data_IF_521151058138
#
_entry.id   IF_521151058138
#
_cell.length_a   1.000
_cell.length_b   1.000
_cell.length_c   1.000
_cell.angle_alpha   90.00
_cell.angle_beta   90.00
_cell.angle_gamma   90.00
#
_symmetry.space_group_name_H-M   'P 1'
#
loop_
_entity.id
_entity.type
_entity.pdbx_description
1 polymer ?
#
# COMPACT_ATOMS: atom_id res chain seq x y z
N UNK A 1 -14.00 -12.96 36.61
CA UNK A 1 -14.25 -13.54 35.62
C UNK A 1 -12.78 -12.72 34.58
N UNK A 2 -12.25 -13.55 34.33
CA UNK A 2 -11.25 -12.99 33.66
C UNK A 2 -11.90 -12.75 32.19
N UNK A 3 -11.63 -11.26 31.81
CA UNK A 3 -11.82 -11.57 30.21
C UNK A 3 -10.54 -11.84 29.14
N UNK A 4 -11.21 -12.56 28.44
CA UNK A 4 -10.26 -13.59 27.67
C UNK A 4 -10.24 -12.70 26.36
N UNK A 5 -9.23 -11.71 26.48
CA UNK A 5 -8.37 -10.88 25.24
C UNK A 5 -8.72 -11.84 23.79
N UNK A 6 -9.65 -11.52 22.86
CA UNK A 6 -9.88 -12.56 22.01
C UNK A 6 -8.06 -11.92 21.36
N UNK A 7 -7.48 -13.11 20.85
CA UNK A 7 -6.59 -12.69 20.34
C UNK A 7 -7.17 -12.25 18.81
N UNK A 8 -6.32 -11.08 18.13
CA UNK A 8 -5.95 -11.17 16.76
C UNK A 8 -5.99 -12.87 16.08
N UNK A 9 -7.12 -12.92 14.95
CA UNK A 9 -7.07 -13.92 14.08
C UNK A 9 -5.33 -13.50 13.24
N UNK A 10 -4.55 -14.72 12.33
CA UNK A 10 -3.49 -14.04 11.16
C UNK A 10 -4.66 -13.39 10.08
N UNK A 11 -5.54 -13.48 9.81
CA UNK A 11 -6.26 -13.03 8.67
C UNK A 11 -6.30 -11.28 9.59
N UNK A 12 -6.96 -11.26 10.57
CA UNK A 12 -7.04 -9.85 11.31
C UNK A 12 -5.44 -8.99 11.46
N UNK A 13 -4.63 -9.48 11.30
CA UNK A 13 -3.24 -9.01 11.42
C UNK A 13 -2.82 -8.60 9.87
N UNK A 14 -2.80 -9.85 8.98
CA UNK A 14 -2.64 -9.19 7.61
C UNK A 14 -3.33 -8.35 7.22
N UNK A 15 -5.00 -7.70 7.46
CA UNK A 15 -5.57 -6.42 7.14
C UNK A 15 -5.20 -5.69 8.06
N UNK A 16 -4.56 -5.52 8.85
CA UNK A 16 -3.84 -4.72 9.83
C UNK A 16 -2.57 -3.61 8.92
N UNK A 17 -1.66 -4.92 8.39
CA UNK A 17 -0.77 -4.41 7.91
C UNK A 17 -0.77 -4.12 6.48
N UNK A 18 -1.73 -4.97 6.05
CA UNK A 18 -2.22 -4.27 4.45
C UNK A 18 -2.57 -2.76 4.72
N UNK A 19 -3.12 -2.02 5.23
CA UNK A 19 -3.18 -1.09 5.39
C UNK A 19 -2.22 0.29 6.06
N UNK A 20 -1.26 -0.29 6.92
CA UNK A 20 -0.36 -0.01 7.33
C UNK A 20 0.76 0.18 6.07
N UNK A 21 1.08 -0.77 5.40
CA UNK A 21 2.42 -1.05 4.30
C UNK A 21 1.07 0.21 3.11
N UNK A 22 0.07 0.07 2.98
CA UNK A 22 -0.87 0.54 1.96
C UNK A 22 -0.65 2.37 1.99
N UNK A 23 -0.84 3.28 3.52
CA UNK A 23 -0.52 4.39 3.63
C UNK A 23 1.21 4.70 3.78
N UNK A 24 1.85 3.57 3.71
CA UNK A 24 3.05 3.97 3.92
C UNK A 24 3.71 3.97 2.10
N UNK A 25 2.70 3.34 1.52
CA UNK A 25 3.29 3.42 -0.57
C UNK A 25 2.49 5.08 -0.81
N UNK A 26 1.70 5.33 0.05
CA UNK A 26 1.39 6.47 -0.39
C UNK A 26 2.54 7.49 0.25
N UNK A 27 2.98 7.53 0.67
CA UNK A 27 4.18 8.52 1.28
C UNK A 27 5.18 8.47 0.31
N UNK A 28 5.63 7.42 0.36
CA UNK A 28 6.76 7.21 -0.86
C UNK A 28 6.29 7.23 -2.07
N UNK A 29 5.29 7.22 -2.64
CA UNK A 29 4.92 7.82 -3.86
C UNK A 29 5.10 9.43 -3.77
N UNK A 30 5.48 10.30 -2.77
CA UNK A 30 5.49 11.75 -2.54
C UNK A 30 4.11 12.25 -2.85
N UNK A 31 3.20 11.78 -2.66
CA UNK A 31 1.42 12.22 -2.39
C UNK A 31 1.04 12.52 -0.95
N UNK A 32 1.78 11.59 -0.29
CA UNK A 32 1.46 12.55 1.23
C UNK A 32 1.87 12.88 2.46
N UNK A 33 2.28 13.21 3.41
CA UNK A 33 3.31 13.23 4.44
C UNK A 33 3.18 11.70 5.20
N UNK A 34 4.58 11.42 5.54
CA UNK A 34 4.47 9.59 6.16
C UNK A 34 4.41 10.52 7.13
N UNK A 35 4.12 9.38 8.73
CA UNK A 35 3.77 9.04 10.21
C UNK A 35 4.45 10.21 10.64
N UNK A 36 5.49 10.86 10.36
CA UNK A 36 6.56 11.79 11.23
C UNK A 36 6.08 12.96 10.20
N UNK A 37 5.63 13.54 9.65
CA UNK A 37 5.29 14.67 8.63
C UNK A 37 6.07 14.94 7.57
N UNK A 38 7.07 13.85 7.50
CA UNK A 38 7.88 13.99 6.17
C UNK A 38 7.59 13.85 4.82
N UNK A 39 7.48 15.04 4.03
CA UNK A 39 7.53 14.64 2.27
C UNK A 39 8.57 14.14 1.35
N UNK A 40 8.86 13.05 1.18
CA UNK A 40 9.44 12.19 0.16
C UNK A 40 9.16 11.44 -0.53
N UNK A 41 9.99 11.22 -1.62
CA UNK A 41 9.63 10.27 -2.79
C UNK A 41 10.75 9.28 -3.03
N UNK A 42 10.12 7.98 -2.52
CA UNK A 42 11.25 6.89 -3.15
C UNK A 42 10.43 6.42 -3.79
N UNK A 43 10.33 6.21 -5.44
CA UNK A 43 9.65 5.19 -5.72
C UNK A 43 10.07 3.47 -5.89
N UNK A 44 11.44 3.10 -5.57
CA UNK A 44 11.80 1.89 -5.29
C UNK A 44 10.80 1.10 -4.02
N UNK A 45 10.97 1.99 -2.92
CA UNK A 45 10.42 1.60 -1.45
C UNK A 45 8.66 1.36 -2.27
N UNK A 46 8.21 2.28 -3.08
CA UNK A 46 6.57 2.12 -2.95
C UNK A 46 6.57 1.53 -4.28
N UNK A 47 7.26 0.88 -5.24
CA UNK A 47 7.14 -0.54 -5.67
C UNK A 47 7.33 -1.64 -4.68
N UNK A 48 8.18 -1.55 -3.77
CA UNK A 48 8.25 -3.26 -3.13
C UNK A 48 6.87 -3.12 -2.54
N UNK A 49 6.83 -2.34 -2.02
CA UNK A 49 5.31 -2.22 -1.27
C UNK A 49 3.70 -2.65 -2.12
N UNK A 50 3.58 -1.80 -3.07
CA UNK A 50 3.06 -2.33 -3.97
C UNK A 50 2.47 -3.49 -4.61
N UNK A 51 3.71 -4.39 -5.14
CA UNK A 51 4.34 -5.64 -4.85
C UNK A 51 3.83 -6.74 -4.23
N UNK A 52 4.12 -6.01 -3.17
CA UNK A 52 3.81 -7.13 -1.65
C UNK A 52 2.60 -6.86 -1.62
N UNK A 53 1.75 -6.03 -1.64
CA UNK A 53 0.42 -5.79 -1.39
C UNK A 53 -0.64 -6.58 -2.27
N UNK A 54 -0.28 -6.82 -3.44
CA UNK A 54 -0.78 -7.54 -4.41
C UNK A 54 -0.58 -8.73 -4.21
N UNK A 55 1.12 -9.40 -3.93
CA UNK A 55 0.78 -10.49 -3.66
C UNK A 55 -0.06 -10.80 -2.03
N UNK A 56 -0.13 -10.42 -1.46
CA UNK A 56 -0.88 -10.90 0.16
C UNK A 56 -2.03 -10.68 -0.50
N UNK A 57 -2.51 -9.82 -1.26
CA UNK A 57 -4.49 -9.77 -2.02
C UNK A 57 -4.71 -10.99 -2.56
N UNK A 58 -3.60 -11.52 -3.35
CA UNK A 58 -3.98 -12.84 -4.53
C UNK A 58 -3.65 -14.02 -3.07
N UNK A 59 -3.30 -13.98 -2.22
CA UNK A 59 -3.19 -15.04 -1.21
C UNK A 59 -4.58 -14.79 -0.78
N UNK A 60 -5.36 -13.84 -0.46
CA UNK A 60 -6.05 -14.03 1.10
C UNK A 60 -7.07 -13.47 0.33
N UNK A 61 -7.73 -13.02 -0.66
CA UNK A 61 -8.78 -12.33 -1.29
C UNK A 61 -10.21 -13.26 -1.17
N UNK A 62 -10.26 -14.78 -1.37
CA UNK A 62 -11.34 -15.91 -1.17
C UNK A 62 -11.54 -16.09 0.26
N UNK A 63 -10.94 -15.72 1.43
CA UNK A 63 -10.76 -15.44 3.01
C UNK A 63 -11.23 -14.41 3.65
N UNK A 64 -11.53 -13.14 2.75
CA UNK A 64 -12.66 -11.94 3.47
C UNK A 64 -13.69 -11.72 2.70
N UNK A 65 -14.38 -11.11 3.29
CA UNK A 65 -15.99 -10.82 2.86
C UNK A 65 -15.67 -9.75 0.96
N UNK A 66 -16.47 -9.93 0.53
CA UNK A 66 -16.65 -8.91 -0.91
C UNK A 66 -16.30 -7.46 -0.77
N UNK A 67 -16.88 -7.09 0.51
CA UNK A 67 -16.90 -5.25 0.36
C UNK A 67 -15.17 -5.28 0.36
N UNK A 68 -14.76 -6.54 1.60
CA UNK A 68 -13.22 -6.37 1.90
C UNK A 68 -12.50 -6.80 0.88
N UNK A 69 -12.88 -7.20 -0.43
CA UNK A 69 -11.98 -7.34 -1.46
C UNK A 69 -12.35 -6.72 -2.54
N UNK A 70 -13.24 -6.32 -2.35
CA UNK A 70 -13.13 -4.87 -3.26
C UNK A 70 -12.00 -3.43 -2.98
N UNK A 71 -12.87 -3.15 -1.54
CA UNK A 71 -11.61 -2.21 -0.88
C UNK A 71 -9.89 -2.17 -1.18
N UNK A 72 -9.89 -3.40 -1.03
CA UNK A 72 -7.85 -4.22 -1.34
C UNK A 72 -7.77 -4.12 -2.57
N UNK A 73 -8.71 -4.54 -3.57
CA UNK A 73 -8.68 -4.12 -5.16
C UNK A 73 -8.58 -2.73 -5.58
N UNK A 74 -9.34 -2.18 -5.36
CA UNK A 74 -8.89 -0.92 -5.33
C UNK A 74 -7.97 0.15 -5.18
N UNK A 75 -7.73 -0.35 -3.66
CA UNK A 75 -6.29 0.28 -2.86
C UNK A 75 -4.93 -0.14 -3.85
N UNK A 76 -4.97 -1.32 -4.04
CA UNK A 76 -3.31 -1.66 -5.11
C UNK A 76 -3.92 -0.87 -6.53
N UNK A 77 -4.81 -1.05 -6.99
CA UNK A 77 -5.52 -0.53 -8.28
C UNK A 77 -4.56 1.23 -8.40
N UNK A 78 -5.36 1.57 -7.42
CA UNK A 78 -5.43 3.31 -7.52
C UNK A 78 -3.68 3.28 -7.07
N UNK A 79 -2.93 2.44 -6.20
CA UNK A 79 -1.45 3.05 -5.93
C UNK A 79 -0.91 2.13 -7.13
N UNK A 80 -1.19 1.39 -7.79
CA UNK A 80 -0.29 0.96 -8.87
C UNK A 80 -0.32 2.03 -10.34
N UNK A 81 -1.63 2.49 -10.34
CA UNK A 81 -1.86 3.65 -11.18
C UNK A 81 -1.11 4.99 -10.69
N UNK A 82 -0.90 5.25 -9.59
CA UNK A 82 -0.16 6.40 -9.08
C UNK A 82 1.19 6.14 -9.56
N UNK A 83 1.92 4.98 -8.80
CA UNK A 83 3.01 4.57 -9.41
C UNK A 83 3.47 4.65 -10.47
N UNK A 84 2.43 4.44 -11.71
CA UNK A 84 3.25 4.36 -12.64
C UNK A 84 3.05 6.23 -12.81
N UNK A 85 2.26 7.08 -13.37
CA UNK A 85 2.12 8.65 -13.25
C UNK A 85 3.24 8.89 -12.44
N UNK A 86 3.36 8.82 -11.34
CA UNK A 86 4.87 9.46 -10.94
C UNK A 86 6.45 8.94 -11.49
N UNK A 87 6.09 7.27 -11.78
CA UNK A 87 7.42 7.11 -12.64
C UNK A 87 8.03 7.87 -13.85
N UNK A 88 6.67 8.05 -14.69
CA UNK A 88 6.81 8.86 -15.55
C UNK A 88 7.16 10.75 -15.56
N UNK A 89 6.35 10.52 -14.17
CA UNK A 89 6.60 12.18 -14.03
C UNK A 89 8.08 12.15 -13.94
N UNK A 90 9.19 11.11 -13.48
CA UNK A 90 10.27 11.65 -13.10
C UNK A 90 11.20 11.43 -14.34
N UNK A 91 10.63 10.03 -15.16
CA UNK A 91 11.44 9.61 -16.15
C UNK A 91 11.72 11.13 -17.11
N UNK A 92 10.36 11.99 -17.66
CA UNK A 92 10.25 13.63 -18.24
C UNK A 92 11.27 13.94 -17.49
N UNK A 93 11.44 14.16 -16.12
CA UNK A 93 12.25 15.66 -15.77
C UNK A 93 13.95 15.11 -15.75
N UNK A 94 13.85 13.59 -16.04
CA UNK A 94 15.64 13.46 -15.96
C UNK A 94 16.08 13.56 -17.47
N UNK A 95 15.04 13.26 -18.55
CA UNK A 95 14.95 13.53 -20.18
C UNK A 95 15.20 14.98 -20.89
N UNK A 96 14.35 16.09 -19.56
CA UNK A 96 14.61 17.50 -19.76
C UNK A 96 15.65 18.39 -19.11
N UNK A 97 16.59 17.29 -18.45
CA UNK A 97 18.05 17.99 -17.35
C UNK A 97 19.33 17.80 -18.43
N UNK A 98 19.18 17.07 -19.61
CA UNK A 98 20.22 16.64 -20.51
C UNK A 98 20.11 17.15 -21.43
#
# INVERSE_FOLDING_TARGET
>A
MEEKKEKLSMKDLILLFFSTISARCWARLGLTEDEYGDFYQDLGEARLGIDTLDAIFNKIKDLVDEQTRREMEGVISTLKLNYFHQYQKNKKKEESQI
#
